data_IF_426930405878
#
_entry.id   IF_426930405878
#
_cell.length_a   1.000
_cell.length_b   1.000
_cell.length_c   1.000
_cell.angle_alpha   90.00
_cell.angle_beta   90.00
_cell.angle_gamma   90.00
#
_symmetry.space_group_name_H-M   'P 1'
#
loop_
_entity.id
_entity.type
_entity.pdbx_description
1 polymer ?
#
# COMPACT_ATOMS: atom_id res chain seq x y z
N UNK A 1 1.67 -6.67 -21.60
CA UNK A 1 0.99 -6.79 -19.81
C UNK A 1 -0.14 -6.88 -19.85
N UNK A 2 -0.93 -7.99 -19.13
CA UNK A 2 -2.27 -7.79 -18.18
C UNK A 2 -2.22 -6.88 -17.23
N UNK A 3 -3.34 -6.42 -17.26
CA UNK A 3 -3.27 -5.20 -16.03
C UNK A 3 -5.14 -5.38 -15.52
N UNK A 4 -5.33 -4.84 -14.66
CA UNK A 4 -6.20 -5.60 -14.00
C UNK A 4 -7.21 -4.15 -12.74
N UNK A 5 -8.14 -3.52 -13.66
CA UNK A 5 -8.81 -2.37 -13.08
C UNK A 5 -10.43 -2.66 -12.37
N UNK A 6 -10.87 -1.72 -11.72
CA UNK A 6 -12.64 -1.33 -11.36
C UNK A 6 -12.69 -0.72 -11.29
N UNK A 7 -13.47 0.14 -11.67
CA UNK A 7 -14.41 1.60 -12.34
C UNK A 7 -14.77 1.78 -10.94
N UNK A 8 -15.06 0.65 -9.94
CA UNK A 8 -15.91 0.94 -8.50
C UNK A 8 -14.98 1.69 -7.78
N UNK A 9 -13.47 1.15 -8.21
CA UNK A 9 -12.09 2.55 -7.29
C UNK A 9 -12.79 3.80 -7.64
N UNK A 10 -13.35 4.62 -8.35
CA UNK A 10 -13.55 5.67 -8.60
C UNK A 10 -14.42 6.71 -7.51
N UNK A 11 -15.23 5.95 -6.66
CA UNK A 11 -16.06 6.28 -6.08
C UNK A 11 -15.73 6.81 -4.71
N UNK A 12 -14.75 6.55 -4.28
CA UNK A 12 -13.49 6.95 -3.11
C UNK A 12 -13.47 8.39 -3.55
N UNK A 13 -14.32 8.98 -3.11
CA UNK A 13 -13.89 10.75 -3.27
C UNK A 13 -13.31 11.58 -2.12
N UNK A 14 -12.15 11.11 -1.10
CA UNK A 14 -12.00 12.12 0.19
C UNK A 14 -11.79 13.60 -0.52
N UNK A 15 -12.31 14.22 0.29
CA UNK A 15 -12.34 15.59 -0.03
C UNK A 15 -11.17 16.86 0.97
N UNK A 16 -10.92 15.93 2.17
CA UNK A 16 -10.40 16.77 2.69
C UNK A 16 -9.29 16.29 3.43
N UNK A 17 -8.24 16.24 3.68
CA UNK A 17 -7.14 16.02 4.85
C UNK A 17 -6.90 17.01 5.71
N UNK A 18 -6.27 16.25 7.13
CA UNK A 18 -5.19 17.56 7.73
C UNK A 18 -3.95 17.09 7.95
N UNK A 19 -3.13 18.27 7.39
CA UNK A 19 -1.77 18.18 7.89
C UNK A 19 -1.13 19.40 8.46
N UNK A 20 -0.29 19.24 9.18
CA UNK A 20 0.21 20.22 9.98
C UNK A 20 -0.79 21.26 10.65
N UNK A 21 -1.91 21.26 11.15
CA UNK A 21 -2.62 21.56 12.14
C UNK A 21 -4.08 22.54 10.94
N UNK A 22 -3.78 22.31 9.45
CA UNK A 22 -4.46 22.89 8.49
C UNK A 22 -5.39 21.72 7.29
N UNK A 23 -6.26 22.37 7.26
CA UNK A 23 -7.43 21.09 6.48
C UNK A 23 -7.00 21.56 4.81
N UNK A 24 -6.83 20.69 4.17
CA UNK A 24 -6.00 20.53 3.14
C UNK A 24 -6.86 19.83 2.14
N UNK A 25 -6.93 20.21 0.93
CA UNK A 25 -7.72 19.48 -0.32
C UNK A 25 -7.22 18.14 -0.26
N UNK A 26 -7.91 16.94 -0.35
CA UNK A 26 -7.07 15.23 -0.68
C UNK A 26 -6.09 15.45 -1.73
N UNK A 27 -4.92 15.10 -1.67
CA UNK A 27 -4.24 14.74 -3.21
C UNK A 27 -4.87 13.45 -4.05
N UNK A 28 -5.12 12.27 -3.29
CA UNK A 28 -5.49 10.84 -3.59
C UNK A 28 -6.99 10.97 -4.16
N UNK A 29 -6.75 10.90 -5.48
CA UNK A 29 -7.93 11.77 -5.69
C UNK A 29 -8.69 10.73 -6.99
N UNK A 30 -10.13 10.69 -7.66
CA UNK A 30 -10.45 9.56 -8.47
C UNK A 30 -10.29 9.87 -9.99
N UNK A 31 -9.38 10.91 -10.39
CA UNK A 31 -8.87 11.02 -11.55
C UNK A 31 -7.33 10.19 -12.04
N UNK A 32 -6.99 9.73 -10.39
CA UNK A 32 -5.15 9.30 -10.59
C UNK A 32 -5.53 8.06 -11.53
N UNK A 33 -7.04 7.15 -11.57
CA UNK A 33 -7.69 5.82 -11.93
C UNK A 33 -6.78 6.32 -13.50
N UNK A 34 -7.75 7.09 -13.96
CA UNK A 34 -7.51 7.82 -15.34
C UNK A 34 -6.47 7.95 -15.60
N UNK A 35 -5.55 8.65 -15.35
CA UNK A 35 -4.32 9.09 -15.18
C UNK A 35 -3.41 7.76 -15.82
N UNK A 36 -3.57 7.25 -14.66
CA UNK A 36 -2.50 6.05 -14.83
C UNK A 36 -3.13 4.96 -15.60
N UNK A 37 -4.30 4.71 -15.95
CA UNK A 37 -4.87 3.92 -16.95
C UNK A 37 -4.47 3.98 -18.30
N UNK A 38 -4.82 5.43 -18.88
CA UNK A 38 -4.06 5.96 -19.94
C UNK A 38 -2.26 5.51 -20.17
N UNK A 39 -1.99 6.26 -19.24
CA UNK A 39 -0.21 5.98 -19.18
C UNK A 39 0.37 4.59 -19.21
N UNK A 40 -0.53 3.72 -18.35
CA UNK A 40 -0.06 2.12 -18.95
C UNK A 40 -0.69 1.36 -20.17
N UNK A 41 -1.97 1.99 -20.85
CA UNK A 41 -2.62 1.90 -22.34
C UNK A 41 -1.32 2.08 -23.25
N UNK A 42 -0.79 3.89 -22.90
CA UNK A 42 0.31 4.08 -24.14
C UNK A 42 1.47 3.43 -23.61
N UNK A 43 1.77 2.45 -22.55
CA UNK A 43 2.65 1.66 -22.56
C UNK A 43 2.70 0.49 -23.02
N UNK A 44 1.46 0.10 -23.57
CA UNK A 44 0.80 -1.15 -23.98
C UNK A 44 0.04 -2.21 -23.23
N UNK A 45 -0.15 -1.94 -22.04
CA UNK A 45 -0.95 -2.48 -21.33
C UNK A 45 -2.36 -2.87 -21.37
N UNK A 46 -2.96 -4.16 -21.45
CA UNK A 46 -4.42 -4.61 -21.70
C UNK A 46 -5.27 -4.45 -20.10
N UNK A 47 -6.12 -3.73 -19.96
CA UNK A 47 -6.81 -4.05 -19.01
C UNK A 47 -8.19 -4.58 -18.99
N UNK A 48 -8.55 -5.43 -17.96
CA UNK A 48 -9.19 -6.82 -18.29
C UNK A 48 -10.07 -6.14 -16.09
N UNK A 49 -11.50 -6.45 -16.27
CA UNK A 49 -12.05 -6.16 -14.69
C UNK A 49 -11.90 -7.58 -14.05
N UNK A 50 -11.69 -7.24 -12.45
CA UNK A 50 -11.24 -7.97 -11.75
C UNK A 50 -12.49 -9.25 -11.29
N UNK A 51 -11.76 -10.34 -10.95
CA UNK A 51 -12.77 -11.24 -10.60
C UNK A 51 -13.11 -11.24 -8.91
N UNK A 52 -14.01 -11.69 -8.31
CA UNK A 52 -14.58 -11.36 -7.25
C UNK A 52 -14.24 -12.87 -6.15
N UNK A 53 -13.20 -12.80 -5.85
CA UNK A 53 -12.65 -14.04 -4.66
C UNK A 53 -13.07 -14.21 -3.14
N UNK A 54 -14.47 -12.66 -3.29
CA UNK A 54 -14.61 -12.69 -1.49
C UNK A 54 -13.75 -12.31 -0.53
N UNK A 55 -14.26 -12.49 0.85
CA UNK A 55 -13.36 -12.10 1.90
C UNK A 55 -12.34 -12.94 2.26
N UNK A 56 -12.19 -13.98 1.97
CA UNK A 56 -11.10 -15.15 2.40
C UNK A 56 -9.74 -14.56 1.82
N UNK A 57 -9.13 -14.37 1.22
CA UNK A 57 -7.72 -13.24 0.99
C UNK A 57 -7.80 -12.05 1.29
N UNK A 58 -8.72 -11.50 1.90
CA UNK A 58 -8.47 -10.08 2.75
C UNK A 58 -8.31 -10.60 3.89
N UNK A 59 -9.28 -11.25 4.87
CA UNK A 59 -9.24 -11.85 6.18
C UNK A 59 -8.20 -12.56 6.08
N UNK A 60 -7.17 -12.94 5.12
CA UNK A 60 -6.04 -13.93 5.67
C UNK A 60 -4.95 -12.37 5.84
N UNK A 61 -5.19 -11.29 5.67
CA UNK A 61 -4.17 -10.26 6.21
C UNK A 61 -4.75 -9.53 7.38
N UNK A 62 -5.99 -8.75 7.06
CA UNK A 62 -6.56 -8.05 7.80
C UNK A 62 -7.19 -8.62 9.27
N UNK A 63 -7.72 -8.19 10.28
CA UNK A 63 -8.46 -8.73 11.20
C UNK A 63 -9.79 -8.64 10.89
N UNK A 64 -11.13 -9.81 11.27
CA UNK A 64 -12.44 -9.52 10.95
C UNK A 64 -13.12 -8.30 12.03
N UNK A 65 -12.18 -7.83 13.03
CA UNK A 65 -12.85 -6.32 13.88
C UNK A 65 -12.46 -5.31 13.06
N UNK A 66 -11.47 -5.39 12.28
CA UNK A 66 -11.28 -3.86 11.34
C UNK A 66 -12.12 -3.81 10.22
N UNK A 67 -12.15 -5.11 9.41
CA UNK A 67 -12.75 -5.54 8.60
C UNK A 67 -14.42 -4.86 8.54
N UNK A 68 -15.17 -5.43 9.79
CA UNK A 68 -16.58 -5.26 10.10
C UNK A 68 -16.31 -3.31 10.57
N UNK A 69 -15.10 -3.04 11.49
CA UNK A 69 -15.16 -1.50 11.30
C UNK A 69 -15.12 -0.97 10.01
N UNK A 70 -14.29 -0.95 9.08
CA UNK A 70 -14.33 -0.42 7.87
C UNK A 70 -15.50 -0.65 6.87
N UNK A 71 -16.39 -1.58 7.16
CA UNK A 71 -17.53 -2.09 6.10
C UNK A 71 -19.02 -0.94 7.06
N UNK A 72 -18.36 -1.11 8.11
CA UNK A 72 -19.76 -0.25 8.47
C UNK A 72 -19.78 1.22 9.52
N UNK A 73 -18.16 1.81 9.71
CA UNK A 73 -18.40 2.72 10.10
C UNK A 73 -18.73 4.01 9.84
N UNK A 74 -19.12 4.38 8.42
CA UNK A 74 -19.70 5.55 7.79
C UNK A 74 -20.96 5.60 8.16
N UNK A 75 -21.67 4.20 8.35
CA UNK A 75 -23.24 4.31 8.47
C UNK A 75 -23.52 4.50 9.46
N UNK A 76 -22.24 4.26 10.78
CA UNK A 76 -22.94 4.60 12.43
C UNK A 76 -22.16 6.24 12.88
N UNK A 77 -21.18 6.74 12.26
CA UNK A 77 -21.04 7.96 11.67
C UNK A 77 -21.85 9.12 11.43
N UNK A 78 -22.18 8.50 10.21
CA UNK A 78 -23.45 9.93 9.88
C UNK A 78 -24.85 9.69 10.26
N UNK A 79 -24.47 8.79 11.52
CA UNK A 79 -26.11 8.89 12.52
C UNK A 79 -25.75 10.12 13.86
N UNK A 80 -24.61 10.52 14.06
CA UNK A 80 -23.78 11.07 15.10
C UNK A 80 -24.58 12.67 15.13
N UNK A 81 -24.84 12.98 15.86
CA UNK A 81 -25.55 14.94 16.08
C UNK A 81 -24.15 15.24 15.72
N UNK A 82 -24.21 16.24 14.34
CA UNK A 82 -23.55 17.14 14.36
C UNK A 82 -21.95 16.07 13.74
N UNK A 83 -21.77 15.25 13.01
CA UNK A 83 -20.75 14.88 12.77
C UNK A 83 -20.46 15.10 11.44
N UNK A 84 -19.29 15.56 11.18
CA UNK A 84 -18.54 15.62 9.85
C UNK A 84 -19.00 14.50 8.58
N UNK A 85 -18.81 15.09 7.67
CA UNK A 85 -19.50 14.11 5.97
C UNK A 85 -18.48 12.96 6.21
N UNK A 86 -17.18 13.30 6.48
CA UNK A 86 -16.24 12.09 6.14
C UNK A 86 -15.76 11.56 7.87
N UNK A 87 -15.60 10.35 8.22
CA UNK A 87 -14.96 9.82 9.23
C UNK A 87 -13.65 10.36 9.37
N UNK A 88 -13.34 11.15 10.15
CA UNK A 88 -12.05 11.57 10.35
C UNK A 88 -12.19 11.18 11.89
N UNK A 89 -11.20 10.86 12.92
CA UNK A 89 -10.72 10.34 14.08
C UNK A 89 -10.45 11.81 14.72
N UNK A 90 -10.89 12.36 15.99
CA UNK A 90 -10.28 13.54 16.84
C UNK A 90 -9.49 12.78 17.42
N UNK A 91 -9.19 11.81 17.96
CA UNK A 91 -8.87 11.15 19.34
C UNK A 91 -8.42 9.79 18.77
N UNK A 92 -6.93 9.51 19.14
CA UNK A 92 -5.82 8.21 19.29
C UNK A 92 -5.72 7.31 20.43
N UNK A 93 -5.67 6.22 20.64
CA UNK A 93 -5.65 5.83 21.70
C UNK A 93 -3.77 5.93 22.26
N UNK A 94 -3.32 5.89 23.19
CA UNK A 94 -2.09 6.48 23.76
C UNK A 94 -1.30 4.82 23.56
N UNK A 95 -2.17 3.58 24.03
CA UNK A 95 -1.69 2.39 23.36
C UNK A 95 -2.82 1.51 23.62
N UNK A 96 -2.70 0.98 22.72
CA UNK A 96 -4.05 -0.20 22.04
C UNK A 96 -3.59 -1.46 22.39
N UNK A 97 -5.14 -1.63 23.56
CA UNK A 97 -5.04 -2.41 24.97
C UNK A 97 -6.58 -3.65 24.53
N UNK A 98 -6.69 -4.79 25.79
CA UNK A 98 -7.57 -5.45 25.13
C UNK A 98 -9.03 -4.90 25.13
N UNK A 99 -9.45 -3.60 25.50
CA UNK A 99 -10.50 -2.50 25.49
C UNK A 99 -10.64 -2.31 24.14
N UNK A 100 -12.35 -2.50 23.32
CA UNK A 100 -12.53 -1.98 22.50
C UNK A 100 -13.98 -1.13 22.72
N UNK A 101 -13.42 0.21 21.93
CA UNK A 101 -14.64 1.27 22.10
C UNK A 101 -15.84 0.57 21.12
N UNK A 102 -17.44 0.93 22.30
CA UNK A 102 -18.58 0.89 21.42
C UNK A 102 -18.84 2.29 20.62
N UNK A 103 -18.45 3.05 20.86
CA UNK A 103 -18.43 4.56 20.16
C UNK A 103 -18.01 4.79 18.85
N UNK A 104 -19.20 5.34 17.68
CA UNK A 104 -18.01 5.12 16.65
C UNK A 104 -16.86 6.08 16.55
N UNK A 105 -16.78 7.23 17.00
CA UNK A 105 -15.97 8.19 17.52
C UNK A 105 -14.54 7.69 18.06
N UNK A 106 -14.53 6.60 18.85
CA UNK A 106 -13.51 5.86 19.84
C UNK A 106 -12.96 5.07 18.75
N UNK A 107 -13.97 3.99 18.06
CA UNK A 107 -13.34 3.03 16.68
C UNK A 107 -12.96 3.91 15.96
N UNK A 108 -12.96 5.08 15.46
CA UNK A 108 -12.54 5.70 14.16
C UNK A 108 -11.03 5.61 14.73
N UNK A 109 -10.98 6.41 15.83
CA UNK A 109 -9.34 6.71 16.83
C UNK A 109 -9.08 5.36 16.91
N UNK A 110 -9.29 4.26 17.46
CA UNK A 110 -9.01 2.77 17.16
C UNK A 110 -8.16 2.20 15.95
N UNK A 111 -8.93 2.80 14.84
CA UNK A 111 -8.89 1.85 13.71
C UNK A 111 -8.38 2.70 12.45
N UNK A 112 -8.10 4.53 12.85
CA UNK A 112 -7.24 5.42 11.73
C UNK A 112 -5.65 6.19 12.76
N UNK A 113 -5.18 5.82 11.96
CA UNK A 113 -3.51 5.88 12.73
C UNK A 113 -3.63 7.29 12.97
N UNK A 114 -4.35 8.13 12.10
CA UNK A 114 -4.00 9.42 11.29
C UNK A 114 -5.33 10.05 10.70
N UNK A 115 -5.46 11.49 9.88
CA UNK A 115 -6.05 12.10 9.61
C UNK A 115 -5.76 12.39 8.14
N UNK A 116 -5.03 11.22 7.50
CA UNK A 116 -5.20 11.19 5.70
C UNK A 116 -6.02 10.37 5.60
N UNK A 117 -6.57 9.66 6.34
CA UNK A 117 -7.35 8.47 5.90
C UNK A 117 -8.85 8.67 5.50
N UNK A 118 -9.84 9.55 5.77
CA UNK A 118 -10.75 9.66 5.80
C UNK A 118 -12.13 8.53 4.85
N UNK A 119 -13.01 8.63 6.09
CA UNK A 119 -13.83 7.05 5.40
C UNK A 119 -15.03 8.11 4.58
N UNK A 120 -15.62 7.64 3.42
CA UNK A 120 -17.33 8.19 3.16
C UNK A 120 -17.73 6.80 2.94
N UNK A 121 -18.83 7.17 2.52
CA UNK A 121 -20.18 5.94 1.95
C UNK A 121 -19.13 4.88 1.16
N UNK A 122 -18.25 5.62 -0.30
CA UNK A 122 -17.89 4.46 -0.87
C UNK A 122 -16.87 4.20 -0.74
N UNK A 123 -16.07 4.26 0.19
CA UNK A 123 -14.66 4.14 0.50
C UNK A 123 -14.79 2.23 0.80
N UNK A 124 -15.26 1.77 1.40
CA UNK A 124 -15.29 -0.12 1.67
C UNK A 124 -15.36 -0.34 0.42
N UNK A 125 -16.24 0.10 -0.45
CA UNK A 125 -16.37 -0.64 -1.28
C UNK A 125 -15.44 -0.21 -2.71
N UNK A 126 -15.26 0.65 -2.78
CA UNK A 126 -14.06 1.32 -3.47
C UNK A 126 -12.73 0.22 -3.16
N UNK A 127 -12.71 0.17 -1.61
CA UNK A 127 -11.07 -0.25 -1.01
C UNK A 127 -11.13 -1.94 -1.30
N UNK A 128 -12.84 -2.37 -1.39
CA UNK A 128 -12.90 -4.15 -1.27
C UNK A 128 -11.87 -4.39 -3.17
N UNK A 129 -12.77 -3.46 -4.01
CA UNK A 129 -12.40 -4.06 -5.24
C UNK A 129 -10.92 -3.21 -5.54
N UNK A 130 -10.24 -2.46 -4.96
CA UNK A 130 -9.18 -2.20 -5.24
C UNK A 130 -8.00 -3.31 -4.70
N UNK A 131 -8.82 -4.43 -3.66
CA UNK A 131 -8.49 -5.63 -2.92
C UNK A 131 -8.33 -6.71 -4.09
N UNK A 132 -9.37 -6.66 -4.50
CA UNK A 132 -9.95 -7.64 -5.37
C UNK A 132 -9.14 -7.78 -6.75
N UNK A 133 -8.72 -6.29 -7.08
CA UNK A 133 -7.76 -5.84 -8.35
C UNK A 133 -6.40 -6.64 -8.36
N UNK A 134 -5.88 -6.53 -7.03
CA UNK A 134 -4.33 -7.01 -6.40
C UNK A 134 -4.69 -8.56 -6.52
N UNK A 135 -5.65 -9.10 -6.15
CA UNK A 135 -6.16 -10.49 -5.83
C UNK A 135 -6.33 -11.31 -7.37
N UNK A 136 -6.55 -10.58 -8.18
CA UNK A 136 -7.10 -10.89 -9.44
C UNK A 136 -5.69 -11.11 -11.06
N UNK A 137 -4.89 -10.01 -10.14
CA UNK A 137 -3.44 -9.78 -11.10
C UNK A 137 -2.55 -10.59 -10.16
N UNK A 138 -2.57 -10.92 -9.55
CA UNK A 138 -2.00 -12.04 -8.20
C UNK A 138 -2.35 -13.19 -9.00
N UNK A 139 -3.74 -13.85 -9.08
CA UNK A 139 -4.13 -15.19 -9.53
C UNK A 139 -3.37 -15.18 -10.84
N UNK A 140 -3.09 -13.92 -11.95
CA UNK A 140 -2.81 -14.08 -13.18
C UNK A 140 -1.39 -14.60 -13.19
N UNK A 141 -0.62 -14.29 -11.67
CA UNK A 141 0.95 -14.82 -11.40
C UNK A 141 1.49 -16.31 -11.13
N UNK A 142 0.26 -16.38 -10.01
CA UNK A 142 -0.56 -18.43 -10.20
C UNK A 142 -0.19 -18.81 -11.09
N UNK A 143 -1.48 -18.32 -11.86
CA UNK A 143 -1.62 -18.96 -12.92
C UNK A 143 -0.22 -19.29 -14.06
N UNK A 144 0.86 -18.62 -13.92
CA UNK A 144 1.94 -18.93 -14.75
C UNK A 144 1.94 -17.49 -15.51
N UNK A 145 1.54 -16.91 -15.58
CA UNK A 145 2.22 -15.16 -15.93
C UNK A 145 3.51 -14.66 -15.41
N UNK A 146 4.11 -13.74 -16.08
CA UNK A 146 5.60 -13.43 -15.73
C UNK A 146 5.20 -12.17 -15.39
N UNK A 147 4.30 -11.84 -15.36
CA UNK A 147 3.97 -10.09 -15.28
C UNK A 147 2.77 -10.02 -15.36
N UNK A 148 1.90 -8.69 -14.58
CA UNK A 148 0.54 -8.51 -14.20
C UNK A 148 0.64 -7.10 -13.32
N UNK A 149 -0.06 -6.08 -13.63
CA UNK A 149 -0.22 -4.64 -13.21
C UNK A 149 -1.87 -4.85 -12.42
N UNK A 150 -1.62 -4.66 -11.52
CA UNK A 150 -3.24 -4.12 -10.80
C UNK A 150 -3.10 -2.39 -10.55
N UNK A 151 -3.86 -2.17 -11.30
CA UNK A 151 -3.98 -0.29 -10.75
C UNK A 151 -5.30 -0.52 -9.85
N UNK A 152 -4.54 -0.79 -8.74
CA UNK A 152 -4.94 -0.18 -7.11
C UNK A 152 -5.49 0.83 -6.83
N UNK A 153 -6.42 1.17 -6.22
CA UNK A 153 -7.26 2.50 -5.57
C UNK A 153 -8.48 2.46 -4.52
N UNK A 154 -8.17 2.86 -3.87
CA UNK A 154 -6.90 3.28 -2.96
C UNK A 154 -5.89 2.67 -3.21
N UNK A 155 -4.81 3.45 -2.45
CA UNK A 155 -3.55 2.68 -2.28
C UNK A 155 -3.63 1.74 -0.77
N UNK A 156 -2.82 1.36 -1.02
CA UNK A 156 -2.58 0.03 0.77
C UNK A 156 -1.38 -0.22 1.71
N UNK A 157 -0.23 0.75 1.34
CA UNK A 157 1.09 -0.19 1.97
C UNK A 157 0.92 0.72 3.31
N UNK A 158 0.00 1.58 3.78
CA UNK A 158 0.16 2.26 5.17
C UNK A 158 -0.81 1.59 5.72
N UNK A 159 -1.58 0.78 5.20
CA UNK A 159 -2.64 -0.13 6.01
C UNK A 159 -2.20 -1.43 6.69
N UNK A 160 -1.96 -1.12 8.04
CA UNK A 160 -1.84 -2.33 9.18
C UNK A 160 -2.99 -3.71 8.85
N UNK A 161 -2.96 -4.54 9.92
CA UNK A 161 -3.94 -5.71 9.91
C UNK A 161 -5.13 -5.17 10.24
N UNK A 162 -5.26 -3.97 11.12
CA UNK A 162 -6.32 -3.41 11.42
C UNK A 162 -6.17 -2.00 11.98
N UNK A 163 -5.37 -0.99 11.19
CA UNK A 163 -5.14 0.28 11.12
C UNK A 163 -5.33 0.60 9.88
N UNK A 164 -5.70 1.57 8.93
CA UNK A 164 -6.25 2.59 7.64
C UNK A 164 -5.20 3.57 8.53
N UNK A 165 -4.43 4.40 7.59
CA UNK A 165 -3.47 5.28 7.36
C UNK A 165 -2.75 5.51 6.04
N UNK A 166 -2.49 7.08 5.99
CA UNK A 166 -1.68 7.18 4.73
C UNK A 166 -2.41 6.91 3.61
N UNK A 167 -3.74 7.75 3.67
CA UNK A 167 -4.55 7.38 2.23
C UNK A 167 -4.98 5.84 2.46
N UNK A 168 -4.41 4.81 2.79
CA UNK A 168 -4.49 3.13 2.75
C UNK A 168 -5.29 2.63 3.61
N UNK A 169 -6.58 2.07 3.39
CA UNK A 169 -7.54 1.10 4.09
C UNK A 169 -7.62 -0.10 3.98
N UNK A 170 -7.21 -1.13 2.53
CA UNK A 170 -6.87 -2.44 2.75
C UNK A 170 -5.18 -1.99 2.11
N UNK A 171 -4.34 -3.58 2.64
CA UNK A 171 -2.88 -3.43 2.38
C UNK A 171 -3.23 -4.48 0.89
N UNK A 172 -3.45 -3.73 -0.81
CA UNK A 172 -3.17 -4.08 -1.46
C UNK A 172 -2.16 -5.69 -1.92
N UNK A 173 -0.86 -4.81 -1.60
CA UNK A 173 0.20 -5.48 -2.01
C UNK A 173 0.39 -6.68 -1.08
N UNK A 174 0.03 -6.47 0.20
CA UNK A 174 -0.07 -7.25 1.60
C UNK A 174 -0.87 -8.70 1.25
N UNK A 175 -2.04 -8.55 0.70
CA UNK A 175 -2.92 -8.90 0.45
C UNK A 175 -2.65 -9.81 -0.92
N UNK A 176 -2.56 -9.49 -2.06
CA UNK A 176 -1.44 -10.24 -2.85
C UNK A 176 -0.27 -10.87 -2.78
N UNK A 177 0.59 -10.31 -1.80
CA UNK A 177 1.54 -11.29 -1.00
C UNK A 177 1.09 -12.60 -0.86
N UNK A 178 0.30 -12.34 0.43
CA UNK A 178 0.38 -13.61 1.06
C UNK A 178 -0.93 -14.65 0.55
N UNK A 179 -1.75 -14.01 -0.78
CA UNK A 179 -2.67 -14.85 -1.55
C UNK A 179 -1.51 -15.97 -2.30
N UNK A 180 -0.42 -15.05 -3.18
CA UNK A 180 0.64 -16.20 -3.82
C UNK A 180 1.31 -17.10 -2.81
N UNK A 181 1.74 -16.88 -1.70
CA UNK A 181 2.22 -17.47 -0.62
C UNK A 181 1.25 -18.94 -0.24
N UNK A 182 -0.09 -18.19 -0.39
CA UNK A 182 -1.06 -19.70 0.04
C UNK A 182 -1.02 -20.69 -1.17
N UNK A 183 -0.46 -20.16 -2.33
CA UNK A 183 -0.69 -20.76 -3.66
C UNK A 183 1.03 -21.44 -3.96
N UNK A 184 1.80 -21.69 -2.41
CA UNK A 184 2.83 -22.17 -2.21
C UNK A 184 3.99 -21.34 -3.35
N UNK A 185 3.83 -20.28 -3.44
CA UNK A 185 4.76 -19.30 -3.97
C UNK A 185 5.85 -18.96 -2.72
N UNK A 186 6.78 -18.69 -2.94
CA UNK A 186 8.41 -17.93 -2.10
C UNK A 186 8.00 -15.97 -2.84
N UNK A 187 7.39 -15.48 -1.75
CA UNK A 187 7.35 -14.08 -2.14
C UNK A 187 7.96 -13.11 -1.32
N UNK A 188 8.94 -11.78 -1.92
CA UNK A 188 9.12 -10.90 -2.17
C UNK A 188 8.28 -9.81 -2.04
N UNK A 189 7.77 -9.06 -1.11
CA UNK A 189 7.56 -7.54 -0.82
C UNK A 189 8.64 -6.25 -1.20
N UNK A 190 8.35 -5.62 -2.87
CA UNK A 190 9.74 -4.57 -2.93
C UNK A 190 8.32 -3.20 -2.98
N UNK A 191 8.91 -2.61 -1.94
CA UNK A 191 7.72 -1.31 -2.21
C UNK A 191 8.87 -0.10 -2.52
N UNK A 192 9.05 1.00 -3.27
CA UNK A 192 9.13 1.79 -4.36
C UNK A 192 8.74 3.03 -3.79
N UNK A 193 7.48 2.91 -3.38
CA UNK A 193 6.98 4.36 -3.09
C UNK A 193 7.78 5.07 -2.25
N UNK A 194 7.62 6.37 -2.62
CA UNK A 194 8.53 7.30 -1.28
C UNK A 194 8.53 7.67 -0.46
N UNK A 195 7.43 7.01 0.31
CA UNK A 195 6.85 6.59 1.68
C UNK A 195 7.02 5.21 1.81
N UNK A 196 7.35 5.10 3.76
CA UNK A 196 8.17 3.59 3.07
C UNK A 196 6.58 3.00 3.94
N UNK A 197 6.46 1.87 3.70
CA UNK A 197 5.06 0.62 3.62
C UNK A 197 5.20 0.20 5.02
N UNK A 198 4.37 1.30 6.36
CA UNK A 198 4.57 0.45 7.33
C UNK A 198 3.88 0.12 7.74
N UNK A 199 2.49 -0.31 7.12
CA UNK A 199 1.71 -1.21 7.02
C UNK A 199 1.99 -2.67 6.59
N UNK A 200 2.61 -2.77 5.48
CA UNK A 200 3.45 -4.24 4.94
C UNK A 200 3.98 -4.39 5.60
N UNK A 201 5.56 -3.41 6.55
CA UNK A 201 6.37 -4.34 7.14
C UNK A 201 5.52 -4.39 8.56
N UNK A 202 4.25 -3.57 9.14
CA UNK A 202 3.80 -4.31 10.98
C UNK A 202 3.33 -5.69 10.26
N UNK A 203 2.45 -5.79 8.84
CA UNK A 203 1.31 -7.01 9.09
C UNK A 203 2.81 -8.34 9.15
N UNK A 204 3.94 -8.28 8.38
CA UNK A 204 4.88 -9.64 8.30
C UNK A 204 6.14 -9.03 9.69
N UNK A 205 6.35 -8.31 10.09
CA UNK A 205 7.05 -7.85 10.90
C UNK A 205 7.59 -9.02 11.82
N UNK A 206 6.75 -9.89 12.38
CA UNK A 206 6.98 -11.67 13.52
C UNK A 206 6.76 -12.46 12.44
N UNK A 207 6.85 -12.81 10.69
CA UNK A 207 6.35 -13.66 10.44
C UNK A 207 7.78 -14.13 9.24
N UNK A 208 7.94 -15.26 8.64
CA UNK A 208 9.27 -15.68 8.01
C UNK A 208 8.29 -16.24 6.46
N UNK A 209 7.39 -15.54 6.47
CA UNK A 209 6.43 -16.20 4.99
C UNK A 209 6.66 -15.38 4.28
N UNK A 210 6.70 -13.96 4.37
CA UNK A 210 7.13 -12.80 3.08
C UNK A 210 8.37 -12.08 3.49
N UNK A 211 9.27 -11.83 2.54
CA UNK A 211 10.26 -10.91 2.99
C UNK A 211 10.16 -9.27 2.34
N UNK A 212 10.26 -8.23 3.30
CA UNK A 212 9.58 -7.05 2.86
C UNK A 212 10.87 -6.04 2.43
N UNK A 213 11.36 -5.48 1.94
CA UNK A 213 12.23 -4.47 1.36
C UNK A 213 11.35 -3.07 1.07
N UNK A 214 11.61 -1.92 1.60
CA UNK A 214 11.02 -0.87 1.48
C UNK A 214 12.19 -0.10 0.92
N UNK A 215 12.62 0.68 -0.49
CA UNK A 215 12.91 1.94 -0.67
C UNK A 215 12.24 3.41 -0.34
N UNK A 216 12.69 4.19 0.97
CA UNK A 216 11.69 5.52 0.76
C UNK A 216 12.59 6.94 1.30
N UNK A 217 12.48 8.11 1.40
CA UNK A 217 12.70 8.55 1.79
C UNK A 217 13.00 8.63 3.85
N UNK A 218 13.81 8.99 4.26
CA UNK A 218 14.41 8.99 5.35
C UNK A 218 13.18 9.43 6.65
N UNK A 219 12.94 8.39 7.14
CA UNK A 219 12.03 8.81 8.42
C UNK A 219 11.81 9.95 9.49
N UNK A 220 12.89 10.11 9.95
CA UNK A 220 12.92 11.27 10.54
C UNK A 220 12.53 12.57 10.34
N UNK A 221 12.27 12.88 9.48
CA UNK A 221 11.73 14.11 9.42
C UNK A 221 10.73 13.97 8.12
N UNK A 222 9.71 12.66 7.66
CA UNK A 222 9.17 12.42 6.84
C UNK A 222 8.05 11.75 6.99
N UNK A 223 6.89 11.52 6.50
CA UNK A 223 5.77 10.60 6.97
C UNK A 223 6.34 8.84 6.48
N UNK A 224 6.09 7.87 7.27
CA UNK A 224 5.21 7.86 8.71
C UNK A 224 6.07 7.67 9.86
N UNK A 225 6.99 9.09 10.11
CA UNK A 225 7.94 9.19 10.81
C UNK A 225 8.44 7.66 11.88
N UNK A 226 7.81 7.27 12.50
CA UNK A 226 7.73 5.98 14.05
C UNK A 226 8.13 4.77 13.27
N UNK A 227 8.31 4.78 11.87
CA UNK A 227 9.04 3.51 11.09
C UNK A 227 9.50 3.85 9.99
N UNK A 228 10.56 2.61 9.86
CA UNK A 228 11.14 2.59 8.27
C UNK A 228 12.39 3.03 8.34
N UNK A 229 13.12 2.49 9.90
CA UNK A 229 14.61 2.65 10.01
C UNK A 229 15.50 1.20 9.77
N UNK A 230 16.86 1.62 9.30
CA UNK A 230 17.73 0.40 8.61
C UNK A 230 17.66 -0.49 9.83
N UNK A 231 17.88 -0.41 11.21
CA UNK A 231 17.85 -1.26 12.29
C UNK A 231 16.42 -1.98 12.51
N UNK A 232 15.48 -1.61 11.76
CA UNK A 232 14.21 -2.77 11.63
C UNK A 232 14.02 -3.75 10.69
N UNK A 233 14.45 -4.93 11.40
CA UNK A 233 14.54 -6.31 10.89
C UNK A 233 13.57 -7.26 10.73
N UNK A 234 12.72 -6.96 11.37
CA UNK A 234 11.89 -7.92 11.64
C UNK A 234 12.40 -8.30 13.40
N UNK A 235 11.14 -9.30 14.00
CA UNK A 235 10.85 -9.55 15.28
C UNK A 235 10.49 -11.28 15.61
N UNK A 236 11.48 -11.26 16.29
CA UNK A 236 11.35 -13.33 16.62
C UNK A 236 11.61 -14.22 15.52
N UNK A 237 10.32 -14.76 14.73
CA UNK A 237 11.13 -15.91 13.69
C UNK A 237 10.83 -14.93 11.98
N UNK A 238 10.40 -13.95 12.42
CA UNK A 238 10.28 -13.12 11.37
C UNK A 238 11.88 -11.69 11.33
N UNK A 239 12.77 -12.20 11.96
CA UNK A 239 13.97 -11.50 12.45
C UNK A 239 14.79 -11.93 11.03
N UNK A 240 15.12 -11.07 10.07
CA UNK A 240 16.07 -10.98 9.21
C UNK A 240 14.99 -10.97 7.59
N UNK A 241 13.60 -10.79 8.00
CA UNK A 241 12.95 -11.05 6.79
C UNK A 241 12.17 -9.59 6.61
N UNK A 242 12.81 -8.51 7.31
CA UNK A 242 12.37 -6.99 7.13
C UNK A 242 14.03 -6.27 6.84
N UNK A 243 13.75 -5.64 5.64
CA UNK A 243 14.59 -4.64 4.64
C UNK A 243 14.03 -3.32 4.50
N UNK A 244 14.85 -2.48 5.69
CA UNK A 244 14.58 -0.99 5.41
C UNK A 244 16.13 -0.25 4.72
N UNK A 245 15.41 0.32 3.49
CA UNK A 245 16.43 1.21 2.76
C UNK A 245 16.38 2.58 3.10
N UNK A 246 16.42 3.12 4.13
CA UNK A 246 16.19 4.64 4.12
C UNK A 246 17.13 5.85 3.22
N UNK A 247 16.55 6.66 2.33
CA UNK A 247 17.26 7.61 1.61
C UNK A 247 17.46 8.65 1.66
N UNK A 248 18.39 9.36 1.26
CA UNK A 248 18.23 10.73 1.85
C UNK A 248 17.27 11.99 0.95
N UNK A 249 16.79 12.59 1.37
CA UNK A 249 15.63 13.61 0.96
C UNK A 249 16.15 14.26 -0.03
N UNK A 250 15.59 14.30 -1.46
CA UNK A 250 16.13 14.80 -2.75
C UNK A 250 16.90 14.12 -3.62
N UNK A 251 17.31 12.84 -3.21
CA UNK A 251 18.47 11.80 -3.81
C UNK A 251 17.78 11.45 -5.45
N UNK A 252 18.63 11.30 -5.89
CA UNK A 252 18.68 10.67 -7.65
C UNK A 252 18.68 9.70 -8.29
N UNK A 253 18.64 9.59 -9.56
CA UNK A 253 18.70 8.29 -10.34
C UNK A 253 19.82 7.52 -9.90
N UNK A 254 20.84 7.72 -10.17
CA UNK A 254 21.99 6.75 -10.23
C UNK A 254 22.19 7.03 -8.52
N UNK A 255 22.27 7.59 -7.57
CA UNK A 255 22.20 6.93 -6.13
C UNK A 255 21.10 5.98 -5.44
N UNK A 256 20.04 5.88 -6.55
CA UNK A 256 18.55 5.44 -6.39
C UNK A 256 18.95 4.24 -6.69
N UNK A 257 19.31 4.73 -7.61
CA UNK A 257 20.17 2.84 -8.65
C UNK A 257 20.93 2.08 -8.03
N UNK A 258 21.72 2.67 -7.30
CA UNK A 258 22.93 2.32 -6.38
C UNK A 258 21.89 1.53 -4.96
N UNK A 259 21.23 1.95 -4.53
CA UNK A 259 20.29 1.50 -3.58
C UNK A 259 19.65 0.40 -3.58
N UNK A 260 18.55 0.35 -5.00
CA UNK A 260 17.85 -0.17 -5.33
C UNK A 260 18.55 -1.69 -6.24
N UNK A 261 19.62 -1.69 -6.33
CA UNK A 261 20.73 -2.75 -6.70
C UNK A 261 20.99 -3.41 -5.19
N UNK A 262 21.13 -3.18 -4.05
CA UNK A 262 21.28 -3.43 -2.80
C UNK A 262 19.50 -4.89 -2.21
N UNK A 263 18.86 -3.86 -3.12
CA UNK A 263 17.24 -4.59 -2.35
C UNK A 263 17.66 -5.64 -3.41
N UNK A 264 17.59 -5.27 -4.69
CA UNK A 264 17.49 -6.51 -6.08
C UNK A 264 18.45 -8.01 -5.26
N UNK A 265 19.52 -7.66 -5.02
CA UNK A 265 20.78 -8.39 -4.65
C UNK A 265 19.69 -9.28 -3.30
N UNK A 266 18.83 -8.80 -2.14
CA UNK A 266 18.79 -9.41 -1.13
C UNK A 266 17.28 -10.37 -1.51
N UNK A 267 16.69 -9.55 -2.65
CA UNK A 267 15.83 -10.64 -2.69
C UNK A 267 15.84 -11.72 -3.86
N UNK A 268 17.31 -11.70 -4.44
CA UNK A 268 17.77 -12.78 -5.39
C UNK A 268 18.36 -13.99 -4.07
N UNK A 269 19.12 -13.02 -2.91
CA UNK A 269 19.72 -14.33 -1.76
C UNK A 269 18.56 -14.73 -0.72
N UNK A 270 17.81 -14.02 -0.67
CA UNK A 270 16.08 -14.50 -0.27
C UNK A 270 15.40 -16.01 -1.10
N UNK A 271 16.09 -15.54 -2.59
CA UNK A 271 15.16 -17.01 -3.80
C UNK A 271 13.72 -16.62 -3.66
N UNK A 272 13.17 -15.28 -3.92
CA UNK A 272 12.05 -14.93 -4.39
C UNK A 272 11.09 -16.05 -5.27
N UNK A 273 10.28 -16.61 -5.81
CA UNK A 273 9.66 -17.06 -6.83
C UNK A 273 8.56 -15.99 -7.76
N UNK A 274 8.54 -14.96 -6.51
CA UNK A 274 7.50 -13.67 -6.84
C UNK A 274 8.04 -12.37 -6.23
N UNK A 275 8.08 -11.91 -7.03
CA UNK A 275 8.26 -10.06 -6.58
C UNK A 275 6.91 -9.54 -6.70
N UNK A 276 6.58 -9.44 -5.39
CA UNK A 276 5.34 -8.31 -5.35
C UNK A 276 5.64 -6.39 -5.32
N UNK A 277 5.61 -5.66 -6.28
CA UNK A 277 6.15 -4.36 -6.17
C UNK A 277 4.93 -3.42 -5.84
N UNK A 278 4.88 -2.93 -4.22
CA UNK A 278 4.31 -2.02 -4.01
C UNK A 278 4.75 -0.58 -4.96
N UNK A 279 3.97 0.16 -5.95
CA UNK A 279 4.40 0.77 -6.86
C UNK A 279 3.80 2.34 -6.64
N UNK A 280 4.37 3.10 -5.93
CA UNK A 280 4.12 4.68 -6.17
C UNK A 280 5.27 5.21 -6.83
N UNK A 281 4.48 6.34 -7.34
CA UNK A 281 5.50 7.34 -8.42
C UNK A 281 5.91 8.45 -7.73
N UNK A 282 5.09 8.72 -6.86
CA UNK A 282 5.60 9.92 -5.70
C UNK A 282 7.06 10.28 -5.32
N UNK A 283 8.07 9.25 -5.57
CA UNK A 283 9.11 9.70 -5.50
C UNK A 283 9.99 10.37 -7.01
N UNK A 284 8.94 10.52 -7.42
CA UNK A 284 9.20 11.47 -9.14
C UNK A 284 9.74 13.34 -8.42
N UNK A 285 10.43 14.00 -9.59
CA UNK A 285 11.28 15.00 -8.81
C UNK A 285 10.06 16.14 -9.10
N UNK A 286 8.95 16.13 -9.30
CA UNK A 286 8.12 17.22 -9.23
C UNK A 286 6.58 16.80 -8.62
N UNK A 287 7.17 15.73 -7.55
CA UNK A 287 5.63 15.51 -6.87
C UNK A 287 6.22 16.61 -5.88
N UNK A 288 4.99 16.92 -5.35
CA UNK A 288 4.54 18.04 -4.45
C UNK A 288 4.75 17.62 -2.94
N UNK A 289 5.41 16.04 -2.66
CA UNK A 289 5.58 15.86 -1.38
C UNK A 289 7.22 16.06 -1.31
N UNK A 290 8.02 15.98 -2.45
CA UNK A 290 9.48 16.36 -2.79
C UNK A 290 10.05 15.18 -1.18
N UNK A 291 9.97 14.27 -1.66
CA UNK A 291 10.62 12.93 -0.60
C UNK A 291 11.64 12.92 -1.94
N UNK A 292 11.88 12.55 -3.16
CA UNK A 292 13.21 12.21 -4.09
C UNK A 292 12.98 12.51 -5.12
N UNK A 293 13.95 12.68 -5.92
CA UNK A 293 14.10 13.82 -7.01
C UNK A 293 14.30 12.27 -8.17
N UNK A 294 13.38 11.56 -8.38
CA UNK A 294 13.99 10.37 -9.84
C UNK A 294 13.20 11.41 -10.76
N UNK A 295 13.65 10.89 -12.16
CA UNK A 295 13.25 11.21 -13.32
C UNK A 295 12.64 10.55 -14.08
N UNK A 296 11.79 10.68 -14.76
CA UNK A 296 10.88 9.87 -15.49
C UNK A 296 11.96 8.59 -16.36
N UNK A 297 12.79 9.55 -16.50
CA UNK A 297 13.81 8.52 -16.89
C UNK A 297 14.52 7.43 -16.21
N UNK A 298 14.83 7.78 -14.51
CA UNK A 298 14.77 7.38 -13.62
C UNK A 298 14.03 6.10 -13.40
N UNK A 299 12.57 6.19 -13.67
CA UNK A 299 11.53 5.01 -13.60
C UNK A 299 11.82 3.86 -14.57
N UNK A 300 12.08 4.55 -15.47
CA UNK A 300 12.34 3.75 -16.60
C UNK A 300 13.48 2.60 -16.55
N UNK A 301 14.82 3.08 -15.66
CA UNK A 301 15.90 2.53 -15.44
C UNK A 301 15.03 1.80 -14.28
N UNK A 302 14.50 1.61 -13.31
CA UNK A 302 14.32 0.83 -12.15
C UNK A 302 13.01 -0.33 -13.27
N UNK A 303 12.50 -0.30 -13.79
CA UNK A 303 11.21 -0.68 -14.13
C UNK A 303 12.50 -1.92 -14.94
N UNK A 304 13.67 -1.73 -15.74
CA UNK A 304 14.53 -2.11 -15.98
C UNK A 304 15.57 -3.11 -15.15
N UNK A 305 16.10 -2.53 -13.76
CA UNK A 305 16.48 -2.96 -12.93
C UNK A 305 15.71 -4.30 -12.41
N UNK A 306 14.25 -4.24 -12.05
CA UNK A 306 13.43 -5.17 -11.47
C UNK A 306 13.36 -5.94 -12.76
N UNK A 307 13.19 -5.75 -13.74
CA UNK A 307 13.02 -6.42 -14.49
C UNK A 307 14.03 -8.18 -15.43
N UNK A 308 15.58 -6.93 -14.39
CA UNK A 308 16.84 -7.86 -14.73
C UNK A 308 16.67 -9.18 -13.84
N UNK A 309 15.79 -9.05 -12.60
CA UNK A 309 15.54 -10.12 -11.99
C UNK A 309 14.87 -11.60 -12.79
N UNK A 310 14.84 -11.73 -13.36
CA UNK A 310 14.11 -12.45 -14.33
C UNK A 310 13.32 -13.14 -13.54
N UNK A 311 12.52 -13.16 -12.25
CA UNK A 311 11.24 -13.68 -11.39
C UNK A 311 9.79 -13.07 -11.36
N UNK A 312 8.65 -13.74 -11.52
CA UNK A 312 7.67 -13.30 -11.66
C UNK A 312 7.03 -12.00 -10.81
N UNK A 313 6.77 -11.01 -11.84
CA UNK A 313 6.61 -9.84 -11.19
C UNK A 313 4.79 -9.20 -11.34
N UNK A 314 4.72 -9.38 -10.05
CA UNK A 314 3.24 -8.35 -9.74
C UNK A 314 3.58 -6.65 -9.43
N UNK A 315 3.17 -5.82 -10.34
CA UNK A 315 2.76 -4.38 -9.65
C UNK A 315 1.82 -4.14 -9.16
N UNK A 316 1.28 -3.55 -7.99
CA UNK A 316 0.57 -3.06 -7.54
C UNK A 316 0.44 -1.42 -7.26
N UNK A 317 -0.40 -0.98 -7.59
CA UNK A 317 -0.61 0.47 -7.52
C UNK A 317 -0.67 1.22 -6.21
N UNK A 318 0.40 2.20 -5.89
CA UNK A 318 0.10 3.05 -4.42
C UNK A 318 0.21 3.95 -4.66
#
# INVERSE_FOLDING_TARGET
MKAIVDPRQAHHNPQYFMATGKVLPNPEQPRRIKVLQDGAIAAGANFEPPKDFGMGPIAAVHSPQYLTFLKNIYNRWSRLHGSGEEVIPNIHPASRSDSYPKSAVGQAGYHQADTACPINGDTWISAYWSAQTAISAADLIAEGSTCAYALSRPPGHHAFADLAGGFCFLNNAAIAAKYLSLHGKRVAILDIDVHHGNGTQGIFYKTNEIFTVSLHADTERFYPFFWGQSQERGLGVGNGYNLNIPLNRGMKDDEYLSALQNALNAILTFGADVVVVALGLDAYENDPLKGLAITTAGFGQIGSAIASLNTSTLFVQE
#
